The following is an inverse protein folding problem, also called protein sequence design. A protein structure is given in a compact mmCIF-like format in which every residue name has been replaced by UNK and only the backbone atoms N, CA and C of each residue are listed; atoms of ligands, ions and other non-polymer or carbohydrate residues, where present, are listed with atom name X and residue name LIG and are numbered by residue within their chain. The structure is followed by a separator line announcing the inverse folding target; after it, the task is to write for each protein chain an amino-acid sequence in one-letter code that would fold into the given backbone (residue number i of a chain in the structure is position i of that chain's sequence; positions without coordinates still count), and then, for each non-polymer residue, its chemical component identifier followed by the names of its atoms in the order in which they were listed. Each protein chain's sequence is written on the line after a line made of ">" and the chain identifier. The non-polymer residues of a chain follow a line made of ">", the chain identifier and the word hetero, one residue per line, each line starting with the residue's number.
data_IF_192047140922
#
_entry.id   IF_192047140922
#
_cell.length_a   1.000
_cell.length_b   1.000
_cell.length_c   1.000
_cell.angle_alpha   90.00
_cell.angle_beta   90.00
_cell.angle_gamma   90.00
#
_symmetry.space_group_name_H-M   'P 1'
#
loop_
_entity.id
_entity.type
_entity.pdbx_description
1 polymer ?
#
# COMPACT_ATOMS: atom_id res chain seq x y z
N UNK A 1 -15.61 -5.00 30.36
CA UNK A 1 -14.96 -6.08 29.61
C UNK A 1 -15.88 -5.95 28.28
N UNK A 2 -14.97 -5.72 26.96
CA UNK A 2 -15.88 -5.28 25.91
C UNK A 2 -15.53 -6.65 25.04
N UNK A 3 -16.53 -7.27 24.73
CA UNK A 3 -16.56 -8.24 23.87
C UNK A 3 -15.51 -7.62 22.55
N UNK A 4 -14.76 -7.87 22.16
CA UNK A 4 -13.64 -8.14 21.12
C UNK A 4 -14.07 -9.22 20.24
N UNK A 5 -15.17 -9.68 19.67
CA UNK A 5 -15.79 -10.52 18.71
C UNK A 5 -13.94 -10.23 17.75
N UNK A 6 -13.02 -11.48 17.75
CA UNK A 6 -12.07 -11.98 17.14
C UNK A 6 -12.41 -12.49 16.33
N UNK A 7 -13.10 -11.94 14.82
CA UNK A 7 -13.39 -11.88 13.83
C UNK A 7 -12.19 -12.66 12.94
N UNK A 8 -12.26 -13.71 13.09
CA UNK A 8 -11.09 -14.89 12.20
C UNK A 8 -11.70 -14.71 10.80
N UNK A 9 -10.95 -13.75 10.22
CA UNK A 9 -11.41 -13.68 8.80
C UNK A 9 -10.67 -14.84 8.42
N UNK A 10 -11.57 -15.29 7.18
CA UNK A 10 -11.07 -16.52 6.31
C UNK A 10 -9.81 -16.56 6.09
N UNK A 11 -8.58 -17.23 6.59
CA UNK A 11 -7.49 -17.10 5.91
C UNK A 11 -7.16 -16.81 4.80
N UNK A 12 -7.80 -17.14 3.71
CA UNK A 12 -8.01 -16.50 2.27
C UNK A 12 -8.98 -15.89 1.59
N UNK A 13 -9.34 -15.15 2.59
CA UNK A 13 -10.59 -13.57 2.51
C UNK A 13 -10.09 -12.65 1.26
N UNK A 14 -10.77 -12.01 1.21
CA UNK A 14 -10.15 -10.27 0.35
C UNK A 14 -9.50 -9.48 1.49
N UNK A 15 -10.64 -9.49 2.05
CA UNK A 15 -10.09 -9.06 3.82
C UNK A 15 -9.19 -9.17 4.32
N UNK A 16 -8.57 -10.30 4.51
CA UNK A 16 -7.38 -11.04 4.96
C UNK A 16 -6.24 -10.10 4.23
N UNK A 17 -6.34 -10.41 3.00
CA UNK A 17 -5.24 -9.83 1.66
C UNK A 17 -5.53 -8.48 2.13
N UNK A 18 -5.92 -7.52 2.19
CA UNK A 18 -6.26 -6.42 2.43
C UNK A 18 -5.86 -5.76 3.40
N UNK A 19 -5.80 -6.66 4.68
CA UNK A 19 -5.19 -6.19 6.20
C UNK A 19 -3.56 -6.47 6.06
N UNK A 20 -3.08 -7.50 5.01
CA UNK A 20 -2.11 -8.25 5.04
C UNK A 20 -1.36 -6.97 4.40
N UNK A 21 -1.28 -6.50 3.15
CA UNK A 21 -1.01 -5.30 2.70
C UNK A 21 -1.00 -4.09 3.24
N UNK A 22 -1.83 -3.85 4.40
CA UNK A 22 -1.90 -2.80 4.94
C UNK A 22 -0.78 -2.57 6.06
N UNK A 23 -0.73 -3.87 6.75
CA UNK A 23 0.39 -3.90 8.12
C UNK A 23 2.08 -3.99 7.39
N UNK A 24 1.68 -4.55 6.13
CA UNK A 24 3.22 -4.65 5.15
C UNK A 24 3.48 -2.70 4.84
N UNK A 25 2.75 -2.34 4.37
CA UNK A 25 2.73 -0.66 3.75
C UNK A 25 3.07 -0.10 5.72
N UNK A 26 2.47 -0.33 6.13
CA UNK A 26 2.09 0.27 7.26
C UNK A 26 3.85 -0.06 8.28
N UNK A 27 4.45 -0.65 8.04
CA UNK A 27 5.46 -1.27 8.41
C UNK A 27 6.86 -1.05 7.67
N UNK A 28 6.75 -0.97 6.44
CA UNK A 28 7.16 -0.08 5.16
C UNK A 28 7.14 1.58 5.86
N UNK A 29 6.33 1.96 5.94
CA UNK A 29 6.15 3.84 6.09
C UNK A 29 6.53 3.86 7.26
N UNK A 30 6.93 2.98 8.67
CA UNK A 30 7.65 3.40 9.63
C UNK A 30 8.99 3.10 10.10
N UNK A 31 10.01 2.46 9.10
CA UNK A 31 10.90 2.03 9.11
C UNK A 31 11.59 3.61 8.25
N UNK A 32 13.19 3.24 9.61
CA UNK A 32 14.10 4.47 8.98
C UNK A 32 14.44 4.39 7.67
N UNK A 33 14.60 5.93 7.09
CA UNK A 33 15.04 5.66 5.44
C UNK A 33 13.94 5.22 4.67
N UNK A 34 12.74 5.64 4.84
CA UNK A 34 11.41 5.14 4.17
C UNK A 34 11.97 6.82 3.25
N UNK A 35 12.16 6.00 2.28
CA UNK A 35 12.20 7.12 0.81
C UNK A 35 11.21 6.45 -0.34
N UNK A 36 11.36 7.83 -1.46
CA UNK A 36 10.37 7.62 -2.51
C UNK A 36 10.52 6.09 -3.16
N UNK A 37 11.47 5.75 -2.96
CA UNK A 37 12.35 4.30 -3.85
C UNK A 37 11.63 2.92 -3.05
N UNK A 38 11.82 3.55 -1.66
CA UNK A 38 11.03 2.03 -0.79
C UNK A 38 9.37 1.67 -0.83
N UNK A 39 9.35 2.87 -1.18
CA UNK A 39 7.04 2.71 -1.57
C UNK A 39 7.26 2.39 -3.13
N UNK A 40 7.48 2.87 -3.56
CA UNK A 40 7.73 2.50 -5.44
C UNK A 40 7.92 1.33 -4.87
N UNK A 41 8.55 0.76 -4.63
CA UNK A 41 8.94 -1.20 -4.53
C UNK A 41 8.17 -1.70 -3.74
N UNK A 42 7.74 -1.14 -2.73
CA UNK A 42 6.71 -1.80 -1.88
C UNK A 42 5.11 -1.91 -2.76
N UNK A 43 4.87 -1.02 -3.06
CA UNK A 43 3.75 -0.54 -3.66
C UNK A 43 3.85 -1.19 -5.36
N UNK A 44 4.65 -1.57 -6.01
CA UNK A 44 5.42 -2.76 -7.08
C UNK A 44 5.06 -3.83 -6.46
N UNK A 45 5.01 -4.62 -5.94
CA UNK A 45 5.12 -5.75 -5.15
C UNK A 45 3.82 -6.26 -4.76
N UNK A 46 3.01 -5.29 -4.15
CA UNK A 46 1.78 -5.58 -3.85
C UNK A 46 0.63 -5.08 -4.88
N UNK A 47 1.00 -4.85 -5.91
CA UNK A 47 0.45 -4.15 -7.13
C UNK A 47 0.68 -5.32 -8.31
N UNK A 48 1.64 -6.17 -7.97
CA UNK A 48 1.81 -7.53 -9.03
C UNK A 48 1.15 -8.45 -8.57
N UNK A 49 0.87 -8.61 -7.32
CA UNK A 49 0.32 -9.79 -6.54
C UNK A 49 -1.36 -9.34 -6.65
N UNK A 50 -1.83 -8.23 -7.03
CA UNK A 50 -3.06 -8.07 -7.06
C UNK A 50 -3.61 -8.09 -8.82
N UNK A 51 -2.90 -7.20 -9.46
CA UNK A 51 -2.20 -7.81 -11.60
C UNK A 51 -2.45 -6.12 -11.56
N UNK A 52 -1.22 -5.85 -12.07
CA UNK A 52 -1.33 -4.39 -12.65
C UNK A 52 -2.21 -3.69 -13.49
N UNK A 53 -2.39 -4.81 -14.65
CA UNK A 53 -3.44 -4.32 -15.72
C UNK A 53 -4.52 -3.57 -14.56
N UNK A 54 -5.33 -4.26 -13.99
CA UNK A 54 -6.75 -3.74 -13.10
C UNK A 54 -6.09 -2.33 -11.89
N UNK A 55 -4.49 -2.43 -11.25
CA UNK A 55 -4.73 -1.55 -10.24
C UNK A 55 -4.52 -0.13 -11.54
N UNK A 56 -3.46 -0.32 -12.98
CA UNK A 56 -2.95 0.61 -13.61
C UNK A 56 -4.80 1.35 -14.16
N UNK A 57 -5.38 0.55 -14.25
CA UNK A 57 -6.75 1.40 -15.02
C UNK A 57 -7.41 2.18 -13.82
N UNK A 58 -7.54 1.36 -12.53
CA UNK A 58 -8.33 2.66 -11.58
C UNK A 58 -7.72 3.61 -11.48
N UNK A 59 -6.08 3.60 -11.69
CA UNK A 59 -5.38 5.13 -11.28
C UNK A 59 -5.29 5.80 -12.71
N UNK A 60 -6.45 5.94 -13.71
CA UNK A 60 -6.05 5.87 -14.85
C UNK A 60 -5.10 6.30 -15.87
N UNK A 61 -4.08 5.17 -15.80
CA UNK A 61 -2.82 4.98 -15.99
C UNK A 61 -3.07 4.08 -17.40
N UNK A 62 -1.63 3.77 -17.90
CA UNK A 62 -1.40 2.70 -18.48
C UNK A 62 -0.13 1.76 -17.78
N UNK A 63 -0.67 0.62 -17.80
CA UNK A 63 0.36 -0.36 -17.25
C UNK A 63 1.95 -0.45 -17.25
N UNK A 64 2.36 0.07 -18.59
CA UNK A 64 3.83 0.55 -18.64
C UNK A 64 3.87 2.27 -17.68
N UNK A 65 3.14 3.24 -18.04
CA UNK A 65 3.02 4.38 -17.09
C UNK A 65 3.33 4.20 -15.49
N UNK A 66 2.44 3.05 -15.28
CA UNK A 66 1.95 2.56 -13.37
C UNK A 66 3.57 1.94 -13.36
N UNK A 67 4.15 1.12 -14.42
CA UNK A 67 5.62 0.10 -13.85
C UNK A 67 6.60 1.03 -13.86
N UNK A 68 6.61 1.97 -14.70
CA UNK A 68 8.00 2.92 -14.66
C UNK A 68 7.63 3.70 -13.43
N UNK A 69 6.74 4.15 -12.72
CA UNK A 69 7.04 5.34 -11.43
C UNK A 69 6.99 4.51 -10.41
N UNK A 70 6.21 2.65 -10.44
CA UNK A 70 6.37 1.74 -9.55
C UNK A 70 8.30 1.47 -9.45
N UNK A 71 8.92 1.07 -10.65
CA UNK A 71 10.47 0.69 -10.70
C UNK A 71 11.10 2.03 -10.84
N UNK A 72 11.01 2.96 -10.18
CA UNK A 72 11.65 4.01 -9.65
C UNK A 72 12.33 4.63 -11.90
N UNK A 73 11.60 4.22 -12.58
CA UNK A 73 12.16 4.88 -13.86
C UNK A 73 11.61 6.57 -13.99
N UNK A 74 10.79 6.76 -13.40
CA UNK A 74 10.14 8.28 -13.90
C UNK A 74 9.76 8.36 -11.71
N UNK A 75 9.42 9.54 -11.68
CA UNK A 75 9.26 9.82 -10.23
C UNK A 75 7.45 9.76 -9.73
N UNK A 76 7.87 8.85 -8.55
CA UNK A 76 6.58 8.30 -8.20
C UNK A 76 5.71 9.92 -7.42
N UNK A 77 4.70 10.04 -8.05
CA UNK A 77 3.57 10.82 -7.59
C UNK A 77 2.75 10.53 -6.48
N UNK A 78 2.29 11.23 -5.59
CA UNK A 78 1.26 10.96 -4.36
C UNK A 78 -0.03 10.28 -5.27
N UNK A 79 -0.48 11.12 -6.05
CA UNK A 79 -1.42 10.48 -6.98
C UNK A 79 -1.88 9.38 -7.01
N UNK A 80 -0.20 8.43 -7.60
CA UNK A 80 -0.15 7.46 -8.19
C UNK A 80 -0.54 6.23 -6.44
N UNK A 81 0.73 6.90 -5.74
CA UNK A 81 0.49 6.69 -4.43
C UNK A 81 -1.08 5.98 -3.56
N UNK A 82 -2.25 7.43 -3.63
CA UNK A 82 -2.74 7.16 -3.55
C UNK A 82 -4.05 6.19 -4.39
N UNK A 83 -3.63 6.44 -5.89
CA UNK A 83 -4.05 5.93 -6.62
C UNK A 83 -5.08 4.06 -6.58
N UNK A 84 -3.23 3.73 -6.30
CA UNK A 84 -3.00 2.66 -5.90
C UNK A 84 -3.64 1.42 -4.96
N UNK A 85 -3.36 2.45 -3.61
CA UNK A 85 -3.79 2.31 -2.31
C UNK A 85 -5.40 2.12 -2.44
N UNK A 86 -5.82 3.23 -2.91
CA UNK A 86 -7.39 2.80 -3.53
C UNK A 86 -8.00 1.53 -4.33
N UNK A 87 -7.04 1.09 -5.26
CA UNK A 87 -7.49 0.07 -6.32
C UNK A 87 -7.19 -1.13 -5.82
N UNK A 88 -6.96 -1.33 -4.54
CA UNK A 88 -6.77 -2.56 -3.13
C UNK A 88 -7.14 -2.21 -1.86
N UNK A 89 -8.23 -1.54 -2.08
CA UNK A 89 -9.03 -1.19 -0.55
C UNK A 89 -7.98 -0.37 0.42
N UNK A 90 -6.85 0.04 0.11
CA UNK A 90 -6.53 0.55 1.41
C UNK A 90 -6.14 2.02 1.58
N UNK A 91 -6.71 2.30 2.89
CA UNK A 91 -6.47 3.87 2.81
C UNK A 91 -5.48 4.67 3.59
N UNK A 92 -4.86 5.67 3.05
CA UNK A 92 -3.75 6.57 4.14
C UNK A 92 -4.65 6.65 5.11
N UNK A 93 -3.94 6.82 6.59
CA UNK A 93 -4.16 7.35 7.39
C UNK A 93 -2.68 8.25 7.65
N UNK A 94 -2.98 9.64 8.81
CA UNK A 94 -2.57 10.72 8.91
C UNK A 94 -2.48 10.52 10.59
N UNK A 95 -1.50 10.20 11.29
CA UNK A 95 -1.39 9.96 12.65
C UNK A 95 -0.51 10.50 13.64
N UNK A 96 -0.43 11.34 14.85
CA UNK A 96 0.53 11.80 15.19
C UNK A 96 1.97 11.15 15.53
N UNK A 97 3.07 11.51 15.25
CA UNK A 97 4.53 10.17 15.43
C UNK A 97 4.10 10.43 16.67
N UNK A 98 3.82 9.61 17.95
CA UNK A 98 4.62 9.82 19.30
C UNK A 98 6.10 10.03 18.96
N UNK A 99 6.92 11.07 20.13
CA UNK A 99 7.72 11.45 19.92
C UNK A 99 9.05 10.56 20.37
N UNK A 100 9.82 9.38 19.88
CA UNK A 100 10.62 9.02 20.29
C UNK A 100 11.34 9.42 21.82
N UNK A 101 10.80 8.51 22.38
CA UNK A 101 11.26 9.15 24.43
C UNK A 101 12.73 8.44 23.88
N UNK A 102 13.38 9.48 24.42
CA UNK A 102 15.02 10.13 24.06
C UNK A 102 15.27 9.56 25.32
#
# INVERSE_FOLDING_TARGET
>A
MSDSEFKILPINSAAARAAERADYLDVRMRMEGCDESSIARALLLIAELDGMSRIAQACGLSVETLRRQLNGTRPLYLETVLGVMRAMNLQLRVEDREPLQS
#
